data_IF_489668605277
#
_entry.id   IF_489668605277
#
_cell.length_a   1.000
_cell.length_b   1.000
_cell.length_c   1.000
_cell.angle_alpha   90.00
_cell.angle_beta   90.00
_cell.angle_gamma   90.00
#
_symmetry.space_group_name_H-M   'P 1'
#
loop_
_entity.id
_entity.type
_entity.pdbx_description
1 polymer ?
#
# COMPACT_ATOMS: atom_id res chain seq x y z
N UNK A 1 -27.58 90.96 79.02
CA UNK A 1 -27.45 89.23 79.88
C UNK A 1 -28.07 88.13 78.59
N UNK A 2 -29.10 88.42 77.95
CA UNK A 2 -29.62 87.95 76.36
C UNK A 2 -28.78 87.58 75.46
N UNK A 3 -27.86 88.23 75.03
CA UNK A 3 -26.88 88.02 74.35
C UNK A 3 -25.93 87.07 74.57
N UNK A 4 -25.36 86.80 75.91
CA UNK A 4 -24.34 85.43 76.25
C UNK A 4 -25.32 84.37 76.14
N UNK A 5 -26.38 84.54 76.68
CA UNK A 5 -27.17 83.05 76.69
C UNK A 5 -27.52 82.68 75.10
N UNK A 6 -27.68 83.77 74.37
CA UNK A 6 -27.55 83.30 72.95
C UNK A 6 -26.48 82.69 72.43
N UNK A 7 -25.54 83.40 72.74
CA UNK A 7 -24.19 82.49 72.36
C UNK A 7 -23.81 81.32 72.77
N UNK A 8 -23.84 81.34 73.75
CA UNK A 8 -23.62 79.93 74.96
C UNK A 8 -24.52 78.82 74.58
N UNK A 9 -25.81 79.23 73.93
CA UNK A 9 -26.90 78.26 73.31
C UNK A 9 -26.26 77.49 72.11
N UNK A 10 -25.83 78.99 71.34
CA UNK A 10 -25.47 78.48 69.47
C UNK A 10 -24.37 77.33 69.72
N UNK A 11 -23.29 78.09 70.25
CA UNK A 11 -22.12 76.73 70.60
C UNK A 11 -22.39 75.97 71.08
N UNK A 12 -23.66 75.58 71.86
CA UNK A 12 -23.86 74.10 72.46
C UNK A 12 -24.46 73.69 71.35
N UNK A 13 -25.32 74.07 70.47
CA UNK A 13 -26.20 73.33 69.39
C UNK A 13 -25.54 72.99 68.22
N UNK A 14 -24.06 73.61 67.62
CA UNK A 14 -23.25 73.18 67.12
C UNK A 14 -22.35 71.75 67.63
N UNK A 15 -22.27 72.47 68.69
CA UNK A 15 -21.14 70.98 68.99
C UNK A 15 -22.00 69.74 69.28
N UNK A 16 -23.28 69.97 69.52
CA UNK A 16 -24.25 68.49 69.62
C UNK A 16 -24.70 68.14 68.16
N UNK A 17 -24.74 68.94 67.22
CA UNK A 17 -24.84 68.88 65.95
C UNK A 17 -23.63 67.76 66.03
N UNK A 18 -22.13 68.41 65.37
CA UNK A 18 -20.93 67.25 65.54
C UNK A 18 -21.03 65.94 66.61
N UNK A 19 -21.72 66.04 67.61
CA UNK A 19 -21.56 64.82 67.93
C UNK A 19 -22.87 63.85 67.66
N UNK A 20 -23.55 64.11 67.02
CA UNK A 20 -24.82 63.59 66.31
C UNK A 20 -23.63 62.87 64.92
N UNK A 21 -23.33 63.88 64.20
CA UNK A 21 -22.47 63.27 62.87
C UNK A 21 -21.21 62.70 63.52
N UNK A 22 -20.51 62.64 64.39
CA UNK A 22 -19.65 61.52 65.51
C UNK A 22 -20.52 60.19 65.39
N UNK A 23 -21.40 60.27 66.12
CA UNK A 23 -21.95 59.22 66.83
C UNK A 23 -22.59 58.69 65.03
N UNK A 24 -23.48 58.97 64.00
CA UNK A 24 -23.77 58.24 63.06
C UNK A 24 -22.75 58.18 62.57
N UNK A 25 -21.44 58.91 62.05
CA UNK A 25 -19.98 58.14 61.69
C UNK A 25 -19.66 56.89 62.17
N UNK A 26 -19.62 56.49 63.71
CA UNK A 26 -19.36 55.87 64.40
C UNK A 26 -20.02 54.19 63.87
N UNK A 27 -21.08 54.49 63.63
CA UNK A 27 -22.10 53.56 63.80
C UNK A 27 -21.91 53.06 62.06
N UNK A 28 -21.64 53.71 61.34
CA UNK A 28 -21.62 53.29 59.93
C UNK A 28 -20.41 52.70 59.92
N UNK A 29 -18.95 53.02 60.50
CA UNK A 29 -17.59 53.14 60.55
C UNK A 29 -17.67 51.39 61.58
N UNK A 30 -18.39 51.14 62.49
CA UNK A 30 -18.92 49.42 62.95
C UNK A 30 -19.62 48.86 61.75
N UNK A 31 -20.52 49.27 60.97
CA UNK A 31 -21.24 48.73 60.49
C UNK A 31 -20.50 47.99 58.78
N UNK A 32 -19.40 48.92 58.50
CA UNK A 32 -18.40 48.65 57.32
C UNK A 32 -17.54 48.04 57.85
N UNK A 33 -17.28 47.57 59.09
CA UNK A 33 -16.47 46.62 59.73
C UNK A 33 -16.90 45.28 60.00
N UNK A 34 -18.44 45.33 60.22
CA UNK A 34 -19.05 43.91 60.50
C UNK A 34 -18.90 43.55 58.85
N UNK A 35 -19.29 44.06 57.90
CA UNK A 35 -19.30 44.01 56.58
C UNK A 35 -18.47 43.36 55.98
N UNK A 36 -16.74 44.18 56.21
CA UNK A 36 -15.90 43.85 55.62
C UNK A 36 -15.35 42.27 56.27
N UNK A 37 -16.08 42.10 57.36
CA UNK A 37 -15.31 40.73 58.27
C UNK A 37 -16.42 39.76 57.48
N UNK A 38 -17.51 39.81 57.24
CA UNK A 38 -18.61 39.17 56.18
C UNK A 38 -17.69 38.96 55.10
N UNK A 39 -17.72 39.80 54.41
CA UNK A 39 -17.23 39.63 53.57
C UNK A 39 -15.99 38.43 53.36
N UNK A 40 -15.09 38.99 53.77
CA UNK A 40 -13.53 38.38 54.09
C UNK A 40 -14.12 36.77 54.52
N UNK A 41 -14.73 36.64 55.18
CA UNK A 41 -15.63 34.84 55.36
C UNK A 41 -15.90 34.35 54.44
N UNK A 42 -16.55 35.40 53.50
CA UNK A 42 -17.13 34.29 52.10
C UNK A 42 -16.37 34.49 51.07
N UNK A 43 -15.20 35.46 51.35
CA UNK A 43 -13.91 35.44 50.52
C UNK A 43 -13.35 33.75 50.82
N UNK A 44 -13.29 33.25 52.08
CA UNK A 44 -12.38 32.31 52.63
C UNK A 44 -13.06 30.92 52.21
N UNK A 45 -14.72 30.64 51.99
CA UNK A 45 -15.00 29.75 51.93
C UNK A 45 -15.19 29.79 50.48
N UNK A 46 -15.10 30.90 49.38
CA UNK A 46 -14.98 30.62 48.02
C UNK A 46 -13.82 30.07 47.60
N UNK A 47 -12.40 30.38 48.55
CA UNK A 47 -11.37 30.17 48.11
C UNK A 47 -11.16 28.71 48.64
N UNK A 48 -11.91 28.25 49.51
CA UNK A 48 -11.74 26.48 50.08
C UNK A 48 -12.40 25.69 49.11
N UNK A 49 -13.64 26.10 48.22
CA UNK A 49 -14.39 25.24 47.45
C UNK A 49 -14.10 25.61 46.11
N UNK A 50 -12.78 26.84 45.51
CA UNK A 50 -12.17 26.52 44.92
C UNK A 50 -10.67 25.73 44.99
N UNK A 51 -9.93 25.46 45.75
CA UNK A 51 -9.34 24.72 46.32
C UNK A 51 -9.94 22.49 45.68
N UNK A 52 -11.27 22.58 46.76
CA UNK A 52 -11.55 21.61 46.77
C UNK A 52 -12.23 21.33 45.05
N UNK A 53 -12.38 22.12 43.87
CA UNK A 53 -12.74 21.95 43.08
C UNK A 53 -11.42 21.37 41.81
N UNK A 54 -10.42 22.19 42.57
CA UNK A 54 -9.14 22.06 41.89
C UNK A 54 -8.64 20.45 42.38
N UNK A 55 -8.60 19.95 43.26
CA UNK A 55 -8.39 18.45 43.97
C UNK A 55 -9.31 17.56 42.98
N UNK A 56 -10.45 17.92 43.26
CA UNK A 56 -11.36 16.96 42.44
C UNK A 56 -10.84 16.63 40.83
N UNK A 57 -11.00 18.24 40.02
CA UNK A 57 -10.42 18.19 38.63
C UNK A 57 -8.95 17.07 38.40
N UNK A 58 -7.84 17.40 39.59
CA UNK A 58 -6.93 16.81 39.13
C UNK A 58 -7.24 15.29 39.12
N UNK A 59 -8.18 15.17 40.08
CA UNK A 59 -8.16 13.47 40.33
C UNK A 59 -8.81 12.49 39.06
N UNK A 60 -10.08 13.45 38.86
CA UNK A 60 -10.73 13.20 37.42
C UNK A 60 -9.17 13.01 36.16
N UNK A 61 -8.52 14.26 36.20
CA UNK A 61 -8.02 14.07 35.04
C UNK A 61 -6.54 12.87 34.86
N UNK A 62 -6.19 12.70 36.52
CA UNK A 62 -5.43 11.07 36.60
C UNK A 62 -6.36 9.88 36.32
N UNK A 63 -7.74 9.91 36.58
CA UNK A 63 -8.55 8.75 36.43
C UNK A 63 -8.79 8.42 34.76
N UNK A 64 -9.28 9.43 34.35
CA UNK A 64 -8.80 9.91 32.74
C UNK A 64 -7.56 8.87 32.25
N UNK A 65 -6.17 9.40 32.75
CA UNK A 65 -5.18 9.06 32.37
C UNK A 65 -5.05 7.81 32.51
N UNK A 66 -5.10 7.29 33.51
CA UNK A 66 -5.23 5.76 33.84
C UNK A 66 -6.39 4.96 32.77
N UNK A 67 -7.55 5.28 32.52
CA UNK A 67 -8.39 5.29 31.66
C UNK A 67 -7.78 4.63 30.05
N UNK A 68 -7.42 6.26 29.59
CA UNK A 68 -6.43 5.91 28.14
C UNK A 68 -5.53 4.70 28.07
N UNK A 69 -4.45 4.87 29.22
CA UNK A 69 -3.48 3.94 29.39
C UNK A 69 -3.91 2.42 29.19
N UNK A 70 -5.05 1.94 30.10
CA UNK A 70 -5.78 0.43 29.83
C UNK A 70 -6.45 0.24 29.06
N UNK A 71 -6.76 1.29 28.33
CA UNK A 71 -7.28 1.01 27.40
C UNK A 71 -6.50 0.78 25.99
N UNK A 72 -5.18 1.94 26.04
CA UNK A 72 -4.23 1.52 24.75
C UNK A 72 -3.70 -0.07 25.20
N UNK A 73 -3.47 0.18 26.49
CA UNK A 73 -2.91 -1.55 27.12
C UNK A 73 -3.84 -3.26 26.26
N UNK A 74 -5.64 -2.36 26.10
CA UNK A 74 -6.36 -3.82 26.30
C UNK A 74 -6.24 -3.58 24.71
N UNK A 75 -6.04 -2.48 23.84
CA UNK A 75 -6.34 -2.31 22.44
C UNK A 75 -5.29 -2.92 21.61
N UNK A 76 -3.97 -2.93 22.18
CA UNK A 76 -3.20 -3.54 21.82
C UNK A 76 -2.91 -5.79 22.17
N UNK A 77 -3.97 -6.28 22.86
CA UNK A 77 -4.30 -7.62 23.32
C UNK A 77 -5.25 -7.84 22.48
N UNK A 78 -6.80 -7.17 22.20
CA UNK A 78 -7.86 -7.43 21.79
C UNK A 78 -7.68 -7.07 19.97
N UNK A 79 -7.08 -6.01 19.90
CA UNK A 79 -6.62 -6.23 18.38
C UNK A 79 -5.51 -5.87 18.20
N UNK A 80 -5.01 -7.19 17.90
CA UNK A 80 -3.16 -7.24 17.54
C UNK A 80 -3.24 -6.36 16.06
N UNK A 81 -2.74 -5.13 15.70
CA UNK A 81 -2.46 -4.26 14.52
C UNK A 81 -1.62 -5.58 13.95
N UNK A 82 -1.99 -5.63 12.28
CA UNK A 82 -1.29 -6.16 11.71
C UNK A 82 0.01 -5.08 11.63
N UNK A 83 1.26 -6.13 11.37
CA UNK A 83 2.15 -5.42 11.03
C UNK A 83 2.22 -5.73 9.40
N UNK A 84 1.55 -4.16 8.96
CA UNK A 84 1.90 -3.88 7.66
C UNK A 84 3.30 -3.57 7.29
N UNK A 85 4.50 -3.85 7.85
CA UNK A 85 5.76 -3.87 7.39
C UNK A 85 6.05 -4.63 6.39
N UNK A 86 5.61 -5.88 7.18
CA UNK A 86 5.59 -7.61 6.28
C UNK A 86 5.16 -7.64 4.95
N UNK A 87 4.08 -6.80 5.15
CA UNK A 87 3.61 -6.64 3.35
C UNK A 87 4.34 -5.99 2.07
N UNK A 88 5.64 -5.22 2.32
CA UNK A 88 6.37 -4.96 1.77
C UNK A 88 7.01 -5.87 0.66
N UNK A 89 7.26 -7.58 1.24
CA UNK A 89 7.74 -8.49 0.80
C UNK A 89 6.22 -9.13 -0.11
N UNK A 90 5.50 -9.32 0.07
CA UNK A 90 4.23 -9.77 -0.80
C UNK A 90 3.85 -8.77 -1.77
N UNK A 91 3.45 -7.36 -1.40
CA UNK A 91 3.09 -6.46 -2.60
C UNK A 91 4.46 -5.36 -3.31
N UNK A 92 4.19 -5.76 -4.75
CA UNK A 92 5.49 -4.54 -5.00
C UNK A 92 4.47 -3.68 -5.00
N UNK A 93 5.23 -2.09 -4.69
CA UNK A 93 5.02 -0.81 -4.33
C UNK A 93 4.26 -1.04 -3.04
N UNK A 94 4.14 -1.45 -2.02
CA UNK A 94 3.53 -1.37 -0.99
C UNK A 94 3.70 0.05 -0.19
N UNK A 95 4.89 0.35 -0.44
CA UNK A 95 5.02 1.72 0.21
C UNK A 95 4.34 3.18 -0.44
N UNK A 96 4.26 2.89 -1.49
CA UNK A 96 3.54 3.84 -2.54
C UNK A 96 1.84 3.68 -2.05
N UNK A 97 1.56 2.88 -2.16
CA UNK A 97 0.02 2.21 -2.38
C UNK A 97 -0.68 2.40 -0.61
N UNK A 98 -0.05 2.43 0.44
CA UNK A 98 0.09 2.59 2.04
C UNK A 98 0.13 3.65 2.65
N UNK A 99 0.92 4.67 1.61
CA UNK A 99 0.76 5.79 1.70
C UNK A 99 -0.68 6.56 2.31
N UNK A 100 -1.18 7.20 3.34
CA UNK A 100 -2.74 7.79 3.63
C UNK A 100 -3.83 6.82 3.27
N UNK A 101 -3.98 5.56 4.05
CA UNK A 101 -4.49 4.26 3.57
C UNK A 101 -5.12 4.02 5.52
N UNK A 102 -6.37 3.55 5.18
CA UNK A 102 -6.73 3.02 6.44
C UNK A 102 -6.84 1.58 6.57
N UNK A 103 -6.62 1.28 7.96
CA UNK A 103 -6.09 -0.57 7.86
C UNK A 103 -7.67 -1.46 7.16
N UNK A 104 -8.63 -0.84 6.99
CA UNK A 104 -9.92 -1.08 6.11
C UNK A 104 -9.17 -1.22 4.71
N UNK A 105 -8.99 0.16 3.87
CA UNK A 105 -8.29 0.17 2.77
C UNK A 105 -6.96 -0.44 2.56
N UNK A 106 -6.26 -0.87 3.59
CA UNK A 106 -4.71 -1.26 3.27
C UNK A 106 -5.32 -2.75 2.85
N UNK A 107 -6.31 -3.92 3.48
CA UNK A 107 -7.33 -5.30 3.44
C UNK A 107 -7.57 -5.29 2.09
N UNK A 108 -8.47 -3.98 1.69
CA UNK A 108 -8.91 -4.14 0.54
C UNK A 108 -8.25 -4.61 -1.00
N UNK A 109 -6.73 -3.67 -0.89
CA UNK A 109 -5.35 -3.23 -1.72
C UNK A 109 -4.60 -4.69 -1.41
N UNK A 110 -4.72 -5.43 -0.35
CA UNK A 110 -3.88 -6.98 0.09
C UNK A 110 -4.52 -7.73 -0.80
N UNK A 111 -6.04 -7.78 -0.39
CA UNK A 111 -7.45 -8.54 -1.40
C UNK A 111 -7.30 -8.40 -2.44
N UNK A 112 -7.35 -7.13 -3.41
CA UNK A 112 -6.91 -7.49 -4.85
C UNK A 112 -5.74 -7.55 -4.96
N UNK A 113 -4.81 -7.41 -4.37
CA UNK A 113 -3.13 -8.25 -5.14
C UNK A 113 -3.68 -9.50 -4.99
N UNK A 114 -3.60 -9.67 -3.80
CA UNK A 114 -4.23 -11.72 -3.72
C UNK A 114 -4.84 -12.51 -4.58
N UNK A 115 -5.80 -11.52 -4.49
CA UNK A 115 -7.41 -12.51 -5.65
C UNK A 115 -6.80 -12.34 -7.16
N UNK A 116 -6.18 -10.86 -7.28
CA UNK A 116 -5.77 -10.87 -8.75
C UNK A 116 -4.17 -10.93 -9.01
N UNK A 117 -3.38 -11.87 -8.24
CA UNK A 117 -2.30 -11.98 -8.06
C UNK A 117 -1.04 -11.55 -8.82
N UNK A 118 -0.21 -10.52 -8.14
CA UNK A 118 0.47 -9.76 -8.99
C UNK A 118 0.24 -9.33 -11.08
N UNK A 119 -1.44 -8.82 -10.51
CA UNK A 119 -1.60 -8.76 -11.84
C UNK A 119 -2.13 -7.31 -11.53
N UNK A 120 -1.39 -6.39 -10.92
CA UNK A 120 -1.79 -4.86 -11.54
C UNK A 120 -0.28 -4.40 -12.28
N UNK A 121 0.88 -5.62 -12.85
CA UNK A 121 1.13 -5.19 -14.47
C UNK A 121 0.14 -5.88 -15.50
N UNK A 122 -0.62 -6.84 -14.82
CA UNK A 122 -1.69 -7.56 -16.28
C UNK A 122 -3.38 -6.57 -16.15
N UNK A 123 -2.91 -5.27 -15.79
CA UNK A 123 -4.00 -4.56 -16.57
C UNK A 123 -3.65 -3.26 -17.96
N UNK A 124 -2.40 -3.92 -18.53
CA UNK A 124 -1.98 -3.33 -19.62
C UNK A 124 -2.46 -4.27 -20.87
N UNK A 125 -3.76 -3.52 -21.56
CA UNK A 125 -3.92 -3.76 -22.82
C UNK A 125 -2.87 -3.98 -23.77
N UNK A 126 -2.48 -3.36 -23.85
CA UNK A 126 -0.72 -3.54 -24.83
C UNK A 126 0.77 -3.85 -23.50
N UNK A 127 1.78 -4.95 -24.30
CA UNK A 127 2.79 -4.58 -23.28
C UNK A 127 3.40 -3.23 -23.90
N UNK A 128 4.26 -2.61 -22.82
CA UNK A 128 4.77 -1.67 -22.88
C UNK A 128 6.08 -1.96 -23.50
N UNK A 129 6.07 -1.43 -24.75
CA UNK A 129 7.41 -2.00 -25.35
C UNK A 129 8.63 -1.43 -23.95
N UNK A 130 8.94 -2.50 -23.25
CA UNK A 130 10.45 -1.75 -22.18
C UNK A 130 10.88 -0.72 -22.57
N UNK A 131 10.82 -0.21 -21.88
CA UNK A 131 11.98 1.53 -22.59
C UNK A 131 13.03 1.21 -21.99
N UNK A 132 14.39 0.77 -23.64
CA UNK A 132 15.35 0.51 -23.21
C UNK A 132 16.29 0.02 -22.00
N UNK A 133 15.65 -0.99 -20.87
CA UNK A 133 16.49 -1.30 -20.21
C UNK A 133 17.73 -2.52 -20.49
N UNK A 134 18.72 -0.96 -20.45
CA UNK A 134 19.74 -1.60 -20.96
C UNK A 134 20.77 -2.96 -20.20
N UNK A 135 20.06 -3.56 -19.95
CA UNK A 135 20.14 -4.88 -18.91
C UNK A 135 20.52 -6.22 -19.90
N UNK A 136 21.71 -6.88 -20.29
CA UNK A 136 22.24 -7.75 -20.76
C UNK A 136 21.49 -8.87 -21.76
N UNK A 137 20.07 -9.16 -21.51
CA UNK A 137 19.36 -10.10 -21.49
C UNK A 137 18.91 -9.81 -23.08
N UNK A 138 19.11 -8.59 -23.65
CA UNK A 138 18.22 -8.88 -25.34
C UNK A 138 19.54 -9.17 -25.90
N UNK A 139 20.95 -8.81 -25.81
CA UNK A 139 21.62 -8.90 -27.13
C UNK A 139 21.78 -10.26 -26.82
N UNK A 140 21.71 -11.32 -26.01
CA UNK A 140 22.10 -12.49 -25.93
C UNK A 140 21.20 -13.36 -26.58
N UNK A 141 19.91 -12.88 -26.53
CA UNK A 141 18.84 -13.67 -27.74
C UNK A 141 18.60 -13.12 -28.32
N UNK A 142 18.70 -14.49 -29.64
CA UNK A 142 18.67 -14.09 -31.20
C UNK A 142 17.18 -14.30 -31.43
N UNK A 143 16.13 -14.94 -30.82
CA UNK A 143 14.89 -14.62 -31.13
C UNK A 143 14.40 -13.48 -30.47
N UNK A 144 14.79 -12.68 -29.48
CA UNK A 144 14.01 -11.06 -29.21
C UNK A 144 15.00 -10.06 -30.48
N UNK A 145 16.16 -10.44 -30.51
CA UNK A 145 16.54 -9.95 -31.99
C UNK A 145 16.18 -9.57 -33.10
N UNK A 146 15.03 -10.79 -33.85
CA UNK A 146 14.75 -10.89 -34.40
C UNK A 146 13.14 -9.91 -34.38
N UNK A 147 12.38 -10.15 -33.67
CA UNK A 147 11.42 -9.68 -33.32
C UNK A 147 11.65 -7.45 -32.86
N UNK A 148 12.37 -7.66 -32.42
CA UNK A 148 12.99 -5.93 -32.32
C UNK A 148 14.01 -5.30 -33.60
N UNK A 149 13.91 -6.22 -34.88
CA UNK A 149 14.53 -5.79 -35.68
C UNK A 149 13.83 -5.13 -37.32
N UNK A 150 12.65 -4.96 -37.19
CA UNK A 150 11.57 -4.15 -37.60
C UNK A 150 11.75 -2.27 -37.86
N UNK A 151 12.46 -1.68 -38.44
CA UNK A 151 12.50 -0.19 -38.58
C UNK A 151 11.05 0.47 -38.98
N UNK A 152 9.56 -0.10 -38.67
CA UNK A 152 8.88 0.61 -39.19
C UNK A 152 7.48 0.37 -38.05
N UNK A 153 7.66 -0.07 -36.75
CA UNK A 153 7.35 -0.14 -35.25
C UNK A 153 7.14 0.62 -34.29
N UNK A 154 7.86 1.94 -35.08
CA UNK A 154 8.07 2.78 -33.58
C UNK A 154 7.05 3.15 -32.28
N UNK A 155 5.76 3.02 -33.38
CA UNK A 155 4.55 3.34 -31.95
C UNK A 155 3.64 2.57 -32.06
N UNK A 156 3.47 1.05 -32.56
CA UNK A 156 2.64 0.39 -32.18
C UNK A 156 3.01 -0.56 -30.96
N UNK A 157 1.47 -0.30 -29.90
CA UNK A 157 1.14 -0.94 -28.98
C UNK A 157 0.96 -2.33 -28.74
N UNK A 158 2.12 -3.08 -28.69
CA UNK A 158 1.68 -4.49 -28.94
C UNK A 158 0.23 -5.16 -28.12
N UNK A 159 -0.71 -5.38 -28.43
CA UNK A 159 -1.65 -5.94 -27.40
C UNK A 159 -1.33 -7.55 -26.87
N UNK A 160 -1.74 -7.60 -25.31
CA UNK A 160 -1.43 -8.80 -24.05
C UNK A 160 -2.87 -9.24 -24.32
N UNK A 161 -2.92 -10.34 -25.23
CA UNK A 161 -4.22 -11.75 -25.44
C UNK A 161 -4.09 -12.48 -24.25
N UNK A 162 -3.22 -12.57 -23.47
CA UNK A 162 -3.12 -12.90 -21.93
C UNK A 162 -3.52 -14.72 -22.15
N UNK A 163 -2.54 -15.16 -23.17
CA UNK A 163 -2.35 -16.65 -23.55
C UNK A 163 -2.68 -17.92 -22.08
N UNK A 164 -3.57 -18.07 -22.23
CA UNK A 164 -4.13 -19.37 -21.37
C UNK A 164 -2.81 -20.22 -21.21
N UNK A 165 -2.75 -21.09 -20.31
CA UNK A 165 -2.19 -22.02 -20.21
C UNK A 165 -1.97 -22.95 -21.08
N UNK A 166 -3.26 -23.86 -21.10
CA UNK A 166 -3.40 -25.06 -22.13
C UNK A 166 -3.25 -24.34 -23.73
N UNK A 167 -3.62 -23.05 -23.70
CA UNK A 167 -3.21 -22.90 -25.66
C UNK A 167 -1.67 -22.34 -26.18
N UNK A 168 -0.80 -21.64 -25.18
CA UNK A 168 0.51 -22.06 -24.38
C UNK A 168 1.03 -23.45 -24.60
N UNK A 169 0.56 -24.16 -24.23
CA UNK A 169 0.90 -25.85 -24.16
C UNK A 169 1.09 -26.05 -25.85
N UNK A 170 -0.15 -26.04 -26.03
CA UNK A 170 -0.33 -26.28 -27.23
C UNK A 170 0.48 -25.99 -28.35
N UNK A 171 0.65 -24.76 -28.55
CA UNK A 171 0.95 -23.88 -29.31
C UNK A 171 2.44 -24.19 -29.35
N UNK A 172 3.53 -24.48 -28.24
CA UNK A 172 4.46 -25.18 -27.81
C UNK A 172 4.54 -26.35 -29.21
N UNK A 173 3.53 -27.37 -28.46
CA UNK A 173 3.85 -28.32 -28.69
C UNK A 173 3.51 -28.79 -30.43
N UNK A 174 2.94 -27.59 -31.14
CA UNK A 174 3.01 -27.17 -32.64
C UNK A 174 4.02 -26.86 -33.26
N UNK A 175 4.58 -26.17 -32.60
CA UNK A 175 6.25 -25.60 -33.04
C UNK A 175 7.17 -26.82 -33.09
N UNK A 176 7.17 -27.53 -31.96
CA UNK A 176 7.96 -28.70 -31.79
C UNK A 176 7.48 -29.88 -32.98
N UNK A 177 6.62 -29.88 -33.60
CA UNK A 177 5.86 -31.03 -34.03
C UNK A 177 6.25 -30.05 -35.69
N UNK A 178 6.00 -29.56 -35.78
CA UNK A 178 6.54 -28.71 -37.49
C UNK A 178 7.94 -28.70 -37.29
N UNK A 179 8.34 -28.34 -36.70
CA UNK A 179 9.97 -28.44 -36.37
C UNK A 179 11.05 -29.69 -37.07
N UNK A 180 10.21 -30.99 -35.80
CA UNK A 180 10.70 -32.45 -36.40
C UNK A 180 9.69 -32.47 -37.44
N UNK A 181 8.90 -32.54 -37.87
CA UNK A 181 8.59 -32.27 -39.55
C UNK A 181 9.54 -32.00 -40.54
N UNK A 182 9.98 -30.61 -40.31
CA UNK A 182 10.81 -30.16 -41.11
C UNK A 182 12.10 -30.57 -41.43
N UNK A 183 12.81 -31.28 -39.76
CA UNK A 183 14.14 -31.61 -40.12
C UNK A 183 14.01 -32.87 -40.54
N UNK A 184 12.60 -33.37 -40.97
CA UNK A 184 12.69 -35.15 -41.37
C UNK A 184 12.48 -35.01 -42.95
N UNK A 185 12.07 -33.88 -43.31
CA UNK A 185 11.80 -33.56 -45.04
C UNK A 185 12.64 -32.65 -45.51
N UNK A 186 13.60 -31.95 -44.94
CA UNK A 186 14.23 -30.82 -45.83
C UNK A 186 15.84 -30.82 -44.88
N UNK A 187 16.50 -31.69 -45.97
CA UNK A 187 17.82 -31.66 -45.70
C UNK A 187 18.85 -30.55 -45.19
N UNK A 188 18.20 -29.21 -45.79
CA UNK A 188 18.62 -27.99 -45.61
C UNK A 188 18.49 -27.27 -44.82
N UNK A 189 17.45 -27.44 -43.36
CA UNK A 189 16.84 -26.91 -42.58
C UNK A 189 16.94 -27.89 -41.18
N UNK A 190 17.63 -28.51 -41.07
CA UNK A 190 17.85 -29.79 -39.85
C UNK A 190 18.59 -29.37 -38.87
N UNK A 191 19.09 -28.40 -39.14
CA UNK A 191 20.11 -27.40 -38.43
C UNK A 191 20.08 -26.34 -37.76
N UNK A 192 18.59 -25.71 -38.09
CA UNK A 192 18.41 -24.26 -37.47
C UNK A 192 18.11 -24.56 -36.22
N UNK A 193 18.72 -23.88 -35.51
CA UNK A 193 18.42 -23.57 -33.59
C UNK A 193 16.89 -22.88 -33.54
N UNK A 194 16.43 -23.74 -32.70
CA UNK A 194 14.84 -23.64 -32.07
C UNK A 194 14.29 -21.65 -31.91
N UNK A 195 15.47 -20.82 -31.59
CA UNK A 195 15.86 -19.46 -31.46
C UNK A 195 15.15 -19.12 -32.85
N UNK A 196 15.67 -19.72 -34.05
CA UNK A 196 15.92 -18.64 -35.36
C UNK A 196 14.93 -19.44 -35.87
N UNK A 197 14.14 -20.62 -35.92
CA UNK A 197 13.36 -21.43 -36.18
C UNK A 197 11.57 -20.72 -35.83
N UNK A 198 11.53 -20.78 -34.75
CA UNK A 198 10.11 -19.99 -34.19
C UNK A 198 9.74 -18.67 -34.94
N UNK A 199 10.78 -17.91 -35.08
CA UNK A 199 10.27 -16.42 -35.65
C UNK A 199 9.60 -16.86 -36.91
N UNK A 200 10.34 -17.50 -38.08
CA UNK A 200 9.77 -17.96 -38.82
C UNK A 200 8.73 -19.13 -39.09
N UNK A 201 8.55 -20.04 -37.64
CA UNK A 201 7.09 -21.07 -38.05
C UNK A 201 5.91 -19.53 -37.93
N UNK A 202 6.11 -18.77 -36.80
CA UNK A 202 4.86 -18.25 -36.61
C UNK A 202 4.74 -16.91 -37.95
N UNK A 203 5.78 -16.18 -38.72
CA UNK A 203 5.76 -15.64 -39.85
C UNK A 203 4.80 -16.23 -40.86
N UNK A 204 5.63 -18.26 -40.92
CA UNK A 204 4.70 -18.56 -42.15
C UNK A 204 3.24 -19.23 -41.38
N UNK A 205 2.70 -19.49 -40.03
CA UNK A 205 1.73 -19.71 -39.38
C UNK A 205 0.62 -18.63 -39.64
N UNK A 206 1.05 -17.74 -39.56
CA UNK A 206 0.32 -16.50 -40.02
C UNK A 206 0.09 -15.68 -40.63
N UNK A 207 0.93 -15.44 -41.57
CA UNK A 207 0.87 -14.90 -43.21
C UNK A 207 1.49 -13.64 -42.71
N UNK A 208 1.71 -12.89 -41.52
CA UNK A 208 2.10 -12.20 -40.94
C UNK A 208 2.69 -11.47 -40.00
N UNK A 209 4.19 -10.85 -40.73
CA UNK A 209 5.29 -10.80 -39.44
C UNK A 209 4.80 -9.64 -38.52
N UNK A 210 3.84 -8.72 -38.14
CA UNK A 210 2.62 -8.14 -37.57
C UNK A 210 2.13 -9.25 -36.35
N UNK A 211 1.59 -10.17 -36.89
CA UNK A 211 0.73 -10.97 -35.79
C UNK A 211 2.01 -12.23 -35.11
N UNK A 212 2.88 -12.67 -36.15
CA UNK A 212 4.00 -13.09 -35.45
C UNK A 212 5.04 -12.41 -34.19
N UNK A 213 4.70 -11.11 -34.47
CA UNK A 213 5.83 -10.35 -33.45
C UNK A 213 4.65 -10.18 -31.98
N UNK A 214 3.50 -9.88 -32.41
CA UNK A 214 2.60 -9.89 -31.12
C UNK A 214 2.35 -11.50 -30.39
N UNK A 215 2.60 -12.22 -31.03
CA UNK A 215 2.43 -13.92 -30.64
C UNK A 215 3.45 -13.94 -29.88
N UNK A 216 4.61 -13.41 -30.68
CA UNK A 216 6.14 -13.85 -30.12
C UNK A 216 6.19 -13.25 -28.50
N UNK A 217 5.98 -11.79 -28.23
CA UNK A 217 5.58 -10.97 -26.98
C UNK A 217 4.64 -11.75 -26.28
N UNK A 218 3.54 -12.21 -26.59
CA UNK A 218 2.80 -13.29 -25.54
C UNK A 218 3.10 -14.46 -25.14
N UNK A 219 4.05 -15.01 -26.12
CA UNK A 219 4.34 -16.33 -25.74
C UNK A 219 5.60 -16.09 -24.52
N UNK A 220 6.32 -15.20 -24.49
CA UNK A 220 7.44 -14.44 -23.75
C UNK A 220 6.88 -14.71 -22.19
N UNK A 221 5.59 -13.68 -22.25
CA UNK A 221 4.83 -13.46 -21.35
C UNK A 221 4.57 -14.48 -20.71
N UNK A 222 3.85 -15.23 -21.31
CA UNK A 222 3.11 -16.92 -20.94
C UNK A 222 3.91 -17.87 -20.27
N UNK A 223 5.08 -17.56 -21.04
CA UNK A 223 6.68 -18.96 -20.73
C UNK A 223 6.70 -18.17 -19.14
N UNK A 224 6.50 -16.53 -19.12
CA UNK A 224 7.27 -15.85 -17.31
C UNK A 224 6.54 -16.52 -16.63
N UNK A 225 5.14 -16.73 -16.73
CA UNK A 225 3.55 -16.63 -16.13
C UNK A 225 3.72 -18.61 -15.60
N UNK A 226 3.86 -19.38 -16.80
CA UNK A 226 3.54 -20.50 -16.04
C UNK A 226 4.81 -21.35 -16.44
N UNK A 227 6.14 -20.93 -15.56
CA UNK A 227 7.56 -21.31 -15.09
C UNK A 227 7.44 -22.58 -14.32
N UNK A 228 6.33 -22.85 -13.83
CA UNK A 228 6.11 -23.89 -13.01
C UNK A 228 5.47 -25.32 -14.07
N UNK A 229 5.26 -25.11 -15.07
CA UNK A 229 5.18 -25.94 -15.87
C UNK A 229 6.39 -26.55 -16.62
N UNK A 230 6.54 -27.94 -16.24
CA UNK A 230 7.86 -28.58 -17.21
C UNK A 230 8.03 -28.50 -18.06
N UNK A 231 6.95 -28.74 -19.38
CA UNK A 231 6.89 -28.49 -20.54
C UNK A 231 7.55 -26.74 -21.28
N UNK A 232 6.76 -26.20 -20.57
CA UNK A 232 6.72 -24.83 -21.25
C UNK A 232 8.04 -24.09 -20.55
N UNK A 233 8.72 -24.07 -19.17
CA UNK A 233 9.85 -23.95 -18.59
C UNK A 233 10.85 -24.47 -19.60
N UNK A 234 11.03 -25.75 -19.85
CA UNK A 234 12.25 -26.31 -20.89
C UNK A 234 11.91 -25.98 -22.25
N UNK A 235 11.20 -25.22 -22.80
CA UNK A 235 10.79 -25.02 -24.22
C UNK A 235 11.12 -23.41 -23.61
N UNK A 236 11.35 -22.70 -22.75
CA UNK A 236 11.38 -21.29 -22.58
C UNK A 236 12.75 -20.96 -22.31
N UNK A 237 13.70 -22.30 -21.52
CA UNK A 237 14.60 -22.63 -21.19
C UNK A 237 15.84 -22.56 -22.62
N UNK A 238 14.97 -23.74 -23.41
CA UNK A 238 15.95 -23.83 -24.44
C UNK A 238 15.85 -22.31 -25.67
N UNK A 239 14.68 -21.72 -25.61
CA UNK A 239 14.49 -20.73 -26.57
C UNK A 239 15.28 -19.22 -26.08
N UNK A 240 15.62 -19.64 -24.83
CA UNK A 240 16.72 -18.64 -24.31
C UNK A 240 18.07 -18.49 -24.34
N UNK A 241 18.50 -20.04 -25.11
CA UNK A 241 19.74 -20.47 -24.85
C UNK A 241 20.39 -20.74 -23.72
N UNK A 242 19.71 -20.82 -22.51
CA UNK A 242 20.07 -21.37 -21.54
C UNK A 242 19.99 -23.13 -21.14
N UNK A 243 19.31 -23.45 -21.68
CA UNK A 243 19.66 -25.42 -22.45
C UNK A 243 19.85 -25.69 -24.22
N UNK A 244 20.57 -26.63 -24.03
CA UNK A 244 20.77 -27.08 -25.55
C UNK A 244 19.37 -27.66 -25.89
N UNK A 245 19.17 -27.64 -26.96
CA UNK A 245 18.04 -28.70 -27.64
C UNK A 245 18.17 -30.16 -27.46
N UNK A 246 19.37 -30.40 -27.12
CA UNK A 246 19.49 -32.22 -27.04
C UNK A 246 18.78 -32.43 -25.88
N UNK A 247 18.96 -31.71 -24.73
CA UNK A 247 17.83 -32.20 -23.55
C UNK A 247 16.40 -32.19 -23.90
N UNK A 248 15.53 -31.54 -24.61
CA UNK A 248 14.24 -31.90 -25.50
C UNK A 248 14.32 -33.20 -26.46
N UNK A 249 15.44 -33.54 -27.15
CA UNK A 249 15.23 -34.61 -27.86
C UNK A 249 15.70 -35.90 -26.92
N UNK A 250 16.62 -35.84 -25.85
CA UNK A 250 16.83 -36.79 -25.40
C UNK A 250 15.67 -37.40 -24.19
N UNK A 251 15.05 -36.07 -23.52
CA UNK A 251 13.50 -36.85 -23.02
C UNK A 251 12.26 -37.43 -23.98
N UNK A 252 12.27 -36.73 -25.07
CA UNK A 252 11.11 -37.04 -25.79
C UNK A 252 12.02 -39.02 -26.10
N UNK A 253 12.78 -39.50 -26.68
CA UNK A 253 13.64 -40.27 -26.78
C UNK A 253 13.23 -41.31 -25.69
N UNK A 254 13.47 -40.90 -24.53
CA UNK A 254 13.24 -41.73 -22.98
C UNK A 254 11.97 -42.05 -22.87
N UNK A 255 10.92 -41.11 -22.89
CA UNK A 255 9.59 -41.25 -22.73
C UNK A 255 9.04 -42.28 -24.02
N UNK A 256 9.58 -42.04 -24.89
CA UNK A 256 9.17 -43.03 -25.86
C UNK A 256 9.82 -44.25 -25.89
N UNK A 257 10.58 -44.57 -25.50
CA UNK A 257 11.49 -45.67 -24.96
C UNK A 257 10.76 -46.78 -23.87
N UNK A 258 10.48 -45.52 -22.63
CA UNK A 258 9.43 -45.94 -21.54
C UNK A 258 7.86 -46.70 -21.88
N UNK A 259 7.21 -45.57 -23.08
CA UNK A 259 6.08 -46.14 -23.89
C UNK A 259 5.73 -46.76 -24.30
N UNK A 260 7.04 -47.37 -25.02
CA UNK A 260 7.29 -48.88 -25.82
C UNK A 260 7.45 -49.95 -25.12
N UNK A 261 7.67 -50.08 -23.76
CA UNK A 261 8.00 -50.83 -22.92
C UNK A 261 6.49 -51.28 -22.23
N UNK A 262 5.89 -49.74 -22.16
CA UNK A 262 4.76 -50.41 -21.43
C UNK A 262 3.56 -50.48 -22.04
N UNK A 263 3.43 -50.55 -23.50
CA UNK A 263 2.89 -50.97 -24.70
C UNK A 263 3.22 -52.66 -25.03
N UNK A 264 4.12 -52.87 -24.50
CA UNK A 264 4.59 -54.50 -25.02
C UNK A 264 4.49 -55.44 -23.73
N UNK A 265 3.99 -54.70 -22.33
CA UNK A 265 3.15 -55.66 -21.14
C UNK A 265 2.05 -55.52 -21.59
#
# INVERSE_FOLDING_TARGET
MWIKILVETEYAYTRVELRDDFDKLKVETNNLKIATILLNAKFQELLDNCKCLIDQTTEILADRNNYYFEWESNRNILTPRPDWDKCFHMVPNWKTLSIDKTSEQLVDIIINEIVHGNTTQNNNEYFSMMTRDKNELHEKNMFFKQLCMNPGIEEKFIKNRYMRRRITGLLIKDIWSNKLFNENHSENKANIKLTDYVFDYLTEKFCSKEIAIEIGYNIKDACNRYRNSYEINLFWQILTGQMEENVYHYEMKEFARILQYLIKL
#
